data_IF_358560111785
#
_entry.id   IF_358560111785
#
_cell.length_a   1.000
_cell.length_b   1.000
_cell.length_c   1.000
_cell.angle_alpha   90.00
_cell.angle_beta   90.00
_cell.angle_gamma   90.00
#
_symmetry.space_group_name_H-M   'P 1'
#
loop_
_entity.id
_entity.type
_entity.pdbx_description
1 polymer ?
#
# COMPACT_ATOMS: atom_id res chain seq x y z
N UNK A 1 -2.52 -8.54 -17.73
CA UNK A 1 -3.56 -9.67 -17.25
C UNK A 1 -3.86 -9.51 -15.89
N UNK A 2 -4.94 -9.79 -15.55
CA UNK A 2 -5.32 -9.44 -14.20
C UNK A 2 -5.81 -10.98 -13.36
N UNK A 3 -5.79 -11.01 -12.72
CA UNK A 3 -5.57 -11.90 -11.67
C UNK A 3 -7.15 -11.93 -10.66
N UNK A 4 -7.99 -12.39 -10.48
CA UNK A 4 -8.77 -12.52 -9.13
C UNK A 4 -8.87 -13.47 -8.15
N UNK A 5 -8.82 -12.95 -7.03
CA UNK A 5 -8.82 -14.05 -5.86
C UNK A 5 -9.51 -13.54 -4.41
N UNK A 6 -10.47 -14.55 -4.52
CA UNK A 6 -11.17 -14.52 -2.43
C UNK A 6 -10.47 -14.82 -1.68
N UNK A 7 -10.00 -13.94 -1.11
CA UNK A 7 -9.26 -14.01 0.18
C UNK A 7 -9.55 -14.11 1.80
N UNK A 8 -10.39 -14.86 2.73
CA UNK A 8 -10.32 -14.79 4.07
C UNK A 8 -9.37 -13.88 4.91
N UNK A 9 -9.84 -13.60 6.07
CA UNK A 9 -8.96 -13.04 7.56
C UNK A 9 -7.99 -14.06 7.64
N UNK A 10 -6.84 -13.42 7.92
CA UNK A 10 -5.92 -14.37 8.09
C UNK A 10 -4.88 -14.82 7.04
N UNK A 11 -5.58 -15.09 5.68
CA UNK A 11 -4.93 -15.25 4.68
C UNK A 11 -4.06 -13.96 4.08
N UNK A 12 -3.26 -15.00 3.28
CA UNK A 12 -2.11 -14.24 2.69
C UNK A 12 -1.90 -14.53 1.58
N UNK A 13 -1.60 -13.39 0.09
CA UNK A 13 -1.04 -13.75 -1.30
C UNK A 13 0.31 -13.44 -1.30
N UNK A 14 1.01 -13.98 -2.22
CA UNK A 14 2.60 -13.70 -2.31
C UNK A 14 2.55 -13.01 -3.54
N UNK A 15 3.60 -11.92 -3.92
CA UNK A 15 3.41 -11.38 -5.04
C UNK A 15 5.04 -11.74 -5.13
N UNK A 16 5.28 -12.72 -6.55
CA UNK A 16 6.40 -13.14 -7.43
C UNK A 16 6.98 -12.69 -8.31
N UNK A 17 8.00 -12.30 -8.62
CA UNK A 17 9.12 -12.13 -10.09
C UNK A 17 9.52 -13.43 -10.20
N UNK A 18 9.00 -14.42 -10.75
CA UNK A 18 8.60 -15.93 -11.40
C UNK A 18 10.19 -15.47 -12.39
N UNK A 19 10.63 -14.18 -13.17
CA UNK A 19 11.93 -14.48 -13.98
C UNK A 19 12.88 -14.24 -12.70
N UNK A 20 13.23 -13.64 -11.83
CA UNK A 20 14.51 -13.51 -10.72
C UNK A 20 14.19 -14.95 -9.85
N UNK A 21 13.36 -15.86 -9.87
CA UNK A 21 12.66 -16.36 -8.75
C UNK A 21 12.46 -16.19 -7.33
N UNK A 22 12.00 -14.99 -7.59
CA UNK A 22 12.38 -14.05 -6.10
C UNK A 22 10.75 -13.48 -5.59
N UNK A 23 10.14 -13.78 -4.23
CA UNK A 23 9.15 -12.69 -3.53
C UNK A 23 9.66 -11.62 -3.83
N UNK A 24 8.38 -10.84 -3.89
CA UNK A 24 8.56 -9.17 -4.27
C UNK A 24 8.15 -8.89 -2.90
N UNK A 25 6.86 -9.80 -2.80
CA UNK A 25 6.35 -9.25 -0.95
C UNK A 25 4.84 -10.29 -1.07
N UNK A 26 4.56 -9.84 0.67
CA UNK A 26 3.30 -10.52 1.03
C UNK A 26 2.01 -9.27 1.01
N UNK A 27 1.09 -9.92 0.70
CA UNK A 27 -0.28 -9.07 1.33
C UNK A 27 -1.28 -9.89 2.30
N UNK A 28 -1.53 -9.50 3.50
CA UNK A 28 -2.51 -10.02 3.81
C UNK A 28 -3.49 -9.63 4.64
N UNK A 29 -4.31 -10.05 4.34
CA UNK A 29 -5.98 -9.72 5.06
C UNK A 29 -5.88 -9.58 6.74
N UNK A 30 -5.79 -8.58 7.26
CA UNK A 30 -5.65 -8.54 9.08
C UNK A 30 -6.87 -8.32 9.17
N UNK A 31 -8.22 -7.93 8.68
CA UNK A 31 -9.44 -7.74 9.64
C UNK A 31 -10.47 -7.33 8.13
N UNK A 32 -11.68 -7.93 8.50
CA UNK A 32 -13.11 -7.61 7.22
C UNK A 32 -13.75 -7.17 8.43
N UNK A 33 -14.25 -5.66 7.93
CA UNK A 33 -15.57 -4.88 8.55
C UNK A 33 -16.41 -4.74 7.56
N UNK A 34 -17.46 -5.20 7.30
CA UNK A 34 -18.56 -4.69 6.36
C UNK A 34 -17.75 -4.94 4.64
N UNK A 35 -17.87 -4.01 4.34
CA UNK A 35 -17.35 -3.15 3.02
C UNK A 35 -15.86 -2.75 2.98
N UNK A 36 -15.40 -2.76 4.01
CA UNK A 36 -13.94 -2.71 4.45
C UNK A 36 -12.92 -3.55 4.77
N UNK A 37 -12.02 -4.29 3.85
CA UNK A 37 -10.77 -4.82 4.18
C UNK A 37 -9.57 -3.92 5.09
N UNK A 38 -9.01 -4.30 5.79
CA UNK A 38 -7.78 -4.19 6.70
C UNK A 38 -6.65 -4.51 5.54
N UNK A 39 -6.00 -4.72 5.10
CA UNK A 39 -4.61 -5.15 4.50
C UNK A 39 -3.03 -4.68 5.16
N UNK A 40 -2.38 -5.82 5.15
CA UNK A 40 -0.76 -5.69 5.44
C UNK A 40 -0.26 -6.11 4.45
N UNK A 41 0.93 -5.18 4.23
CA UNK A 41 2.01 -5.33 3.44
C UNK A 41 2.97 -5.54 4.03
N UNK A 42 3.86 -6.82 3.60
CA UNK A 42 5.76 -7.10 3.78
C UNK A 42 6.18 -7.10 2.96
N UNK A 43 6.97 -6.23 2.29
CA UNK A 43 7.64 -5.78 0.97
C UNK A 43 8.99 -5.33 1.52
N UNK A 44 10.08 -5.63 0.41
CA UNK A 44 11.49 -4.91 0.82
C UNK A 44 11.11 -3.35 0.67
N UNK A 45 12.35 -2.69 1.31
CA UNK A 45 12.41 -1.18 1.49
C UNK A 45 12.16 -0.18 -0.12
N UNK A 46 12.61 -1.24 -0.68
CA UNK A 46 12.97 -0.55 -2.32
C UNK A 46 11.69 -0.44 -2.87
N UNK A 47 10.39 -0.91 -2.30
CA UNK A 47 9.20 -0.35 -3.09
C UNK A 47 8.08 0.00 -1.76
N UNK A 48 7.62 1.32 -2.61
CA UNK A 48 6.72 2.11 -2.26
C UNK A 48 5.13 1.68 -2.38
N UNK A 49 4.52 1.21 -1.14
CA UNK A 49 3.25 1.00 -0.83
C UNK A 49 2.24 2.67 -1.01
N UNK A 50 1.74 2.88 -1.74
CA UNK A 50 0.73 3.80 -2.11
C UNK A 50 -0.57 3.56 -2.35
N UNK A 51 -1.77 4.01 -1.78
CA UNK A 51 -3.11 3.64 -2.41
C UNK A 51 -3.48 4.45 -3.63
N UNK A 52 -3.97 4.14 -4.42
CA UNK A 52 -4.45 4.45 -6.01
C UNK A 52 -4.57 5.73 -6.03
N UNK A 53 -5.54 6.71 -5.07
CA UNK A 53 -6.13 7.88 -4.97
C UNK A 53 -4.53 8.65 -5.01
N UNK A 54 -3.57 8.31 -4.09
CA UNK A 54 -1.78 9.33 -4.52
C UNK A 54 -1.97 9.08 -5.51
N UNK A 55 -1.43 7.95 -6.34
CA UNK A 55 -0.81 7.94 -7.38
C UNK A 55 -1.85 8.34 -8.56
N UNK A 56 -2.62 8.64 -8.49
CA UNK A 56 -3.43 9.32 -9.50
C UNK A 56 -3.34 10.94 -9.31
N UNK A 57 -2.49 11.89 -8.06
CA UNK A 57 -1.46 12.89 -8.16
C UNK A 57 -0.52 12.62 -8.51
N UNK A 58 0.01 12.77 -9.83
CA UNK A 58 0.78 12.98 -10.43
C UNK A 58 2.10 13.74 -9.51
N UNK A 59 1.91 15.03 -9.50
CA UNK A 59 2.79 15.57 -8.28
C UNK A 59 3.12 15.25 -7.84
N UNK A 60 2.38 14.57 -6.68
CA UNK A 60 2.88 14.03 -5.61
C UNK A 60 3.80 12.37 -5.24
N UNK A 61 3.26 11.70 -7.16
CA UNK A 61 3.95 10.36 -6.78
C UNK A 61 5.33 10.89 -7.49
N UNK A 62 5.41 11.71 -8.49
CA UNK A 62 6.55 12.15 -8.97
C UNK A 62 7.68 12.81 -7.84
N UNK A 63 7.23 13.41 -7.06
CA UNK A 63 7.65 13.96 -5.52
C UNK A 63 8.44 12.59 -4.75
N UNK A 64 7.25 12.19 -4.49
CA UNK A 64 7.93 10.42 -3.78
C UNK A 64 8.63 9.99 -4.27
N UNK A 65 8.79 10.00 -5.27
CA UNK A 65 9.34 9.18 -6.62
C UNK A 65 11.41 9.52 -6.70
N UNK A 66 10.98 10.93 -7.02
CA UNK A 66 12.16 11.71 -7.30
C UNK A 66 13.26 12.45 -5.78
N UNK A 67 11.94 11.75 -4.38
CA UNK A 67 12.79 12.43 -3.34
C UNK A 67 12.59 14.05 -3.13
N UNK A 68 11.62 14.28 -3.82
CA UNK A 68 11.93 15.62 -3.92
C UNK A 68 10.84 15.99 -2.49
N UNK A 69 11.19 17.83 -2.10
CA UNK A 69 10.47 18.04 -0.84
C UNK A 69 9.05 18.17 -1.85
N UNK A 70 7.64 17.73 -0.17
CA UNK A 70 6.55 17.98 -0.70
C UNK A 70 6.16 19.29 -0.08
N UNK A 71 4.97 19.56 -0.75
CA UNK A 71 4.52 21.13 -0.73
C UNK A 71 3.33 21.03 0.36
N UNK A 72 3.15 22.19 1.16
CA UNK A 72 2.12 22.05 2.40
C UNK A 72 0.66 21.04 1.65
N UNK A 73 0.71 21.16 0.77
CA UNK A 73 -0.64 20.72 0.11
C UNK A 73 -0.76 19.11 0.04
N UNK A 74 0.14 18.74 -0.18
CA UNK A 74 1.08 17.46 -0.34
C UNK A 74 1.21 17.09 0.93
N UNK A 75 1.59 17.66 1.85
CA UNK A 75 1.97 16.98 3.27
C UNK A 75 0.21 16.80 4.25
N UNK A 76 -0.82 17.98 4.02
CA UNK A 76 -1.83 18.03 4.79
C UNK A 76 -2.69 16.55 3.67
N UNK A 77 -2.43 16.46 2.77
CA UNK A 77 -2.73 15.15 1.95
C UNK A 77 -2.64 14.05 2.24
N UNK A 78 -0.91 13.64 2.92
CA UNK A 78 -0.53 12.68 3.42
C UNK A 78 -0.73 12.83 4.82
N UNK A 79 -1.30 13.54 5.54
CA UNK A 79 -1.89 13.59 6.89
C UNK A 79 -3.46 13.23 7.26
N UNK A 80 -4.05 13.73 6.53
CA UNK A 80 -5.56 13.08 6.14
C UNK A 80 -5.68 11.97 6.21
N UNK A 81 -4.96 10.56 5.40
CA UNK A 81 -4.65 9.60 5.08
C UNK A 81 -4.29 8.29 6.04
N UNK A 82 -2.73 9.45 6.53
CA UNK A 82 -1.75 8.58 7.40
C UNK A 82 -2.75 9.00 8.90
N UNK A 83 -3.58 9.49 8.91
CA UNK A 83 -4.82 9.56 10.52
C UNK A 83 -5.39 8.52 10.95
N UNK A 84 -5.53 7.23 9.72
CA UNK A 84 -6.15 5.86 9.85
C UNK A 84 -5.34 4.92 10.10
N UNK A 85 -3.72 4.93 10.02
CA UNK A 85 -2.41 4.11 9.79
C UNK A 85 -2.20 4.14 11.79
N UNK A 86 -3.23 4.79 12.14
CA UNK A 86 -2.04 4.52 14.12
C UNK A 86 -3.18 4.25 14.78
N UNK A 87 -5.12 4.06 14.27
CA UNK A 87 -5.98 3.56 15.32
C UNK A 87 -5.79 2.03 15.27
N UNK A 88 -4.68 1.71 15.29
CA UNK A 88 -4.79 -0.01 15.35
C UNK A 88 -3.82 -0.55 16.37
N UNK A 89 -2.37 -0.06 16.30
CA UNK A 89 -2.00 -0.65 17.77
C UNK A 89 -2.11 -0.65 19.07
N UNK A 90 -3.42 -1.71 19.49
CA UNK A 90 -3.59 -2.02 20.70
C UNK A 90 -3.10 -3.16 21.31
#
# INVERSE_FOLDING_TARGET
>A
MTLILGRYKDEELVVADMANKQGVGRIFVVDIKGDKVRLGFDVPDTYTILRKELVNSNDLYNALREGRPLNLEMMGYLERFNKHQSAGIK
#
